data_IF_045893263022
#
_entry.id   IF_045893263022
#
_cell.length_a   1.000
_cell.length_b   1.000
_cell.length_c   1.000
_cell.angle_alpha   90.00
_cell.angle_beta   90.00
_cell.angle_gamma   90.00
#
_symmetry.space_group_name_H-M   'P 1'
#
loop_
_entity.id
_entity.type
_entity.pdbx_description
1 polymer ?
#
# COMPACT_ATOMS: atom_id res chain seq x y z
N UNK A 1 -28.10 -37.55 30.85
CA UNK A 1 -27.41 -37.06 29.71
C UNK A 1 -28.03 -36.53 28.67
N UNK A 2 -29.05 -36.77 27.76
CA UNK A 2 -29.38 -36.19 26.49
C UNK A 2 -29.73 -34.64 26.69
N UNK A 3 -30.31 -34.25 28.07
CA UNK A 3 -30.32 -32.64 27.92
C UNK A 3 -29.22 -32.24 28.08
N UNK A 4 -27.98 -32.15 28.72
CA UNK A 4 -26.78 -31.72 28.84
C UNK A 4 -25.95 -31.85 27.53
N UNK A 5 -26.48 -32.92 27.04
CA UNK A 5 -25.85 -32.88 25.45
C UNK A 5 -26.27 -32.15 23.93
N UNK A 6 -27.70 -31.71 24.47
CA UNK A 6 -28.71 -30.51 23.87
C UNK A 6 -27.64 -29.41 24.04
N UNK A 7 -27.74 -29.74 25.65
CA UNK A 7 -27.16 -27.77 25.94
C UNK A 7 -26.18 -27.19 25.15
N UNK A 8 -25.03 -28.59 25.69
CA UNK A 8 -23.14 -28.41 24.85
C UNK A 8 -23.86 -28.35 23.08
N UNK A 9 -24.36 -28.71 22.27
CA UNK A 9 -24.76 -29.31 20.48
C UNK A 9 -25.25 -27.30 20.66
N UNK A 10 -26.10 -26.69 21.15
CA UNK A 10 -26.47 -25.65 21.14
C UNK A 10 -25.58 -23.96 21.24
N UNK A 11 -24.91 -24.53 22.42
CA UNK A 11 -23.74 -23.31 22.95
C UNK A 11 -22.78 -23.43 21.36
N UNK A 12 -22.52 -24.27 20.84
CA UNK A 12 -21.67 -24.39 19.84
C UNK A 12 -22.25 -23.98 19.06
N UNK A 13 -23.06 -24.44 18.54
CA UNK A 13 -23.86 -23.90 17.31
C UNK A 13 -24.05 -22.06 17.44
N UNK A 14 -24.17 -21.76 18.35
CA UNK A 14 -24.19 -20.45 18.49
C UNK A 14 -22.90 -19.56 18.33
N UNK A 15 -21.80 -20.45 18.97
CA UNK A 15 -20.83 -19.94 18.79
C UNK A 15 -19.84 -19.91 17.62
N UNK A 16 -20.30 -20.73 16.93
CA UNK A 16 -20.17 -20.76 15.51
C UNK A 16 -20.46 -20.19 14.58
N UNK A 17 -21.70 -19.71 14.73
CA UNK A 17 -22.44 -18.58 14.29
C UNK A 17 -21.95 -17.10 14.69
N UNK A 18 -21.81 -16.69 15.73
CA UNK A 18 -21.34 -15.84 16.48
C UNK A 18 -20.24 -15.25 15.49
N UNK A 19 -18.83 -16.35 15.99
CA UNK A 19 -17.84 -16.64 14.90
C UNK A 19 -17.88 -16.07 13.46
N UNK A 20 -19.16 -16.63 13.11
CA UNK A 20 -19.10 -16.77 11.38
C UNK A 20 -19.64 -15.10 11.39
N UNK A 21 -20.63 -14.32 12.12
CA UNK A 21 -21.24 -13.44 12.03
C UNK A 21 -19.40 -12.18 12.62
N UNK A 22 -19.12 -12.51 13.41
CA UNK A 22 -17.89 -11.33 13.44
C UNK A 22 -16.99 -11.64 12.41
N UNK A 23 -16.77 -12.51 11.69
CA UNK A 23 -15.46 -12.74 10.61
C UNK A 23 -16.17 -11.89 9.59
N UNK A 24 -17.80 -12.56 8.90
CA UNK A 24 -18.26 -11.31 7.81
C UNK A 24 -18.25 -9.99 8.15
N UNK A 25 -18.90 -9.43 9.49
CA UNK A 25 -18.90 -8.38 9.49
C UNK A 25 -16.95 -7.49 9.04
N UNK A 26 -16.09 -8.65 9.76
CA UNK A 26 -14.58 -7.93 10.37
C UNK A 26 -14.02 -7.71 8.38
N UNK A 27 -14.88 -9.46 7.26
CA UNK A 27 -14.33 -8.82 6.11
C UNK A 27 -14.92 -7.81 4.90
N UNK A 28 -16.22 -7.25 5.90
CA UNK A 28 -17.25 -6.01 5.16
C UNK A 28 -16.65 -5.10 5.86
N UNK A 29 -15.83 -4.53 6.16
CA UNK A 29 -14.67 -3.22 6.51
C UNK A 29 -14.36 -3.78 5.21
N UNK A 30 -14.66 -2.74 3.74
CA UNK A 30 -13.71 -3.22 2.75
C UNK A 30 -12.38 -2.11 2.97
N UNK A 31 -11.02 -2.72 2.87
CA UNK A 31 -9.68 -2.54 2.79
C UNK A 31 -9.76 -0.65 2.64
N UNK A 32 -10.79 -0.44 1.43
CA UNK A 32 -11.22 0.72 0.87
C UNK A 32 -11.96 1.90 1.64
N UNK A 33 -12.56 1.74 2.79
CA UNK A 33 -12.81 2.25 3.84
C UNK A 33 -12.01 3.00 4.36
N UNK A 34 -10.31 2.18 4.95
CA UNK A 34 -9.53 2.57 5.36
C UNK A 34 -8.88 3.54 4.18
N UNK A 35 -8.59 3.40 2.90
CA UNK A 35 -7.93 4.10 1.77
C UNK A 35 -9.07 5.10 1.63
N UNK A 36 -10.31 5.09 1.79
CA UNK A 36 -11.51 6.34 1.58
C UNK A 36 -11.05 7.63 2.43
N UNK A 37 -10.95 7.47 3.60
CA UNK A 37 -10.35 8.13 4.30
C UNK A 37 -8.41 9.23 4.39
N UNK A 38 -8.45 8.36 3.54
CA UNK A 38 -6.53 8.90 3.35
C UNK A 38 -5.84 9.08 4.53
N UNK A 39 -5.92 8.37 5.22
CA UNK A 39 -5.16 8.70 6.60
C UNK A 39 -3.94 9.35 6.68
N UNK A 40 -3.11 8.97 5.34
CA UNK A 40 -1.93 9.40 5.36
C UNK A 40 -1.79 11.16 4.37
N UNK A 41 -3.01 11.50 4.10
CA UNK A 41 -3.04 12.73 3.95
C UNK A 41 -3.65 13.37 4.53
N UNK A 42 -4.07 12.88 5.88
CA UNK A 42 -4.59 14.29 7.01
C UNK A 42 -3.49 14.24 7.87
N UNK A 43 -2.50 13.81 7.85
CA UNK A 43 -1.32 14.74 8.42
C UNK A 43 -0.40 15.76 7.13
N UNK A 44 -0.66 15.33 6.01
CA UNK A 44 -0.19 16.33 5.18
C UNK A 44 -1.15 17.82 5.28
N UNK A 45 -2.63 17.69 5.45
CA UNK A 45 -3.29 18.72 5.60
C UNK A 45 -2.99 19.52 7.22
N UNK A 46 -2.48 18.76 8.29
CA UNK A 46 -2.18 19.33 9.57
C UNK A 46 -0.98 20.21 9.18
N UNK A 47 0.37 19.19 8.83
CA UNK A 47 1.87 19.57 9.18
C UNK A 47 1.94 20.39 7.97
N UNK A 48 1.41 20.76 7.00
CA UNK A 48 1.29 21.93 6.12
C UNK A 48 0.75 22.98 6.26
N UNK A 49 0.04 23.08 7.10
CA UNK A 49 -1.41 23.81 7.21
C UNK A 49 -2.07 24.21 6.16
N UNK A 50 -2.75 23.20 4.90
CA UNK A 50 -3.69 23.36 4.03
C UNK A 50 -4.82 24.31 3.90
N UNK A 51 -4.94 24.95 3.50
CA UNK A 51 -6.15 25.60 3.47
C UNK A 51 -7.25 24.61 2.74
N UNK A 52 -8.78 24.25 2.60
CA UNK A 52 -9.24 23.19 2.73
C UNK A 52 -9.39 23.35 0.60
N UNK A 53 -9.09 24.67 -0.02
CA UNK A 53 -9.04 23.96 -1.34
C UNK A 53 -7.58 23.82 -1.99
N UNK A 54 -6.77 23.40 -1.30
CA UNK A 54 -5.24 23.15 -1.55
C UNK A 54 -5.47 21.56 -0.78
N UNK A 55 -6.17 21.24 -0.19
CA UNK A 55 -6.42 20.22 0.39
C UNK A 55 -7.51 19.17 -0.30
N UNK A 56 -8.09 19.60 -0.86
CA UNK A 56 -9.04 19.18 -2.57
C UNK A 56 -8.43 19.13 -3.53
N UNK A 57 -7.35 19.76 -3.80
CA UNK A 57 -6.28 19.68 -5.06
C UNK A 57 -5.47 18.51 -4.64
N UNK A 58 -4.80 18.57 -3.39
CA UNK A 58 -4.14 17.62 -2.88
C UNK A 58 -4.38 15.82 -3.20
N UNK A 59 -5.89 16.22 -2.60
CA UNK A 59 -6.93 14.84 -2.45
C UNK A 59 -7.45 14.30 -4.11
N UNK A 60 -7.26 14.79 -4.65
CA UNK A 60 -7.83 14.78 -6.33
C UNK A 60 -6.51 14.11 -7.06
N UNK A 61 -5.27 14.71 -6.67
CA UNK A 61 -4.16 14.64 -7.39
C UNK A 61 -3.75 12.93 -6.79
N UNK A 62 -3.73 12.78 -5.16
CA UNK A 62 -3.36 11.56 -4.92
C UNK A 62 -4.05 10.58 -5.38
N UNK A 63 -5.71 10.86 -5.45
CA UNK A 63 -6.79 9.39 -5.72
C UNK A 63 -6.45 9.26 -6.72
N UNK A 64 -6.32 10.11 -7.84
CA UNK A 64 -5.65 9.53 -9.44
C UNK A 64 -4.73 9.24 -9.57
N UNK A 65 -3.38 9.13 -8.99
CA UNK A 65 -2.07 8.67 -8.67
C UNK A 65 -2.22 7.08 -8.52
N UNK A 66 -3.38 7.15 -7.20
CA UNK A 66 -3.40 5.73 -6.46
C UNK A 66 -3.32 4.54 -6.94
N UNK A 67 -4.44 4.45 -8.10
CA UNK A 67 -4.54 3.28 -9.22
C UNK A 67 -3.22 2.62 -9.85
N UNK A 68 -2.54 3.94 -10.23
CA UNK A 68 -1.51 3.98 -10.95
C UNK A 68 -0.04 3.06 -9.92
N UNK A 69 -0.05 3.36 -8.68
CA UNK A 69 0.73 2.98 -7.45
C UNK A 69 0.22 1.45 -7.38
N UNK A 70 -0.97 1.31 -7.01
CA UNK A 70 -1.42 -0.04 -6.97
C UNK A 70 -0.95 -0.94 -8.10
N UNK A 71 -1.03 -0.97 -9.14
CA UNK A 71 -0.69 -1.77 -10.19
C UNK A 71 1.18 -2.01 -10.51
N UNK A 72 1.40 -0.93 -10.02
CA UNK A 72 2.85 -0.72 -10.22
C UNK A 72 3.53 -1.78 -8.77
N UNK A 73 3.07 -1.67 -7.76
CA UNK A 73 3.40 -2.43 -6.66
C UNK A 73 2.79 -3.76 -7.02
N UNK A 74 1.90 -4.14 -7.56
CA UNK A 74 1.79 -5.69 -8.44
C UNK A 74 2.44 -6.14 -8.94
N UNK A 75 3.03 -5.31 -10.23
CA UNK A 75 4.20 -5.63 -10.76
C UNK A 75 5.28 -5.80 -10.27
N UNK A 76 5.60 -5.02 -9.68
CA UNK A 76 6.63 -4.75 -8.18
C UNK A 76 7.39 -6.79 -7.61
N UNK A 77 5.93 -7.11 -7.51
CA UNK A 77 6.09 -7.64 -6.24
C UNK A 77 5.58 -9.33 -7.12
N UNK A 78 5.34 -9.34 -8.21
CA UNK A 78 5.19 -10.49 -9.56
C UNK A 78 6.63 -10.89 -9.92
N UNK A 79 7.32 -9.53 -10.33
CA UNK A 79 9.08 -9.60 -11.10
C UNK A 79 10.03 -10.47 -9.96
N UNK A 80 9.55 -9.58 -8.74
CA UNK A 80 10.25 -10.28 -7.32
C UNK A 80 9.94 -11.72 -6.96
N UNK A 81 8.52 -11.79 -7.51
CA UNK A 81 8.91 -13.71 -7.49
C UNK A 81 9.58 -14.39 -7.74
N UNK A 82 8.91 -14.02 -9.36
CA UNK A 82 9.95 -14.89 -10.44
C UNK A 82 11.29 -14.83 -10.44
N UNK A 83 12.05 -13.62 -9.73
CA UNK A 83 13.06 -13.66 -9.86
C UNK A 83 13.64 -15.00 -8.47
N UNK A 84 12.92 -14.84 -7.18
CA UNK A 84 13.08 -15.65 -6.20
C UNK A 84 12.67 -17.20 -6.90
N UNK A 85 12.06 -17.36 -7.66
CA UNK A 85 11.44 -18.69 -8.29
C UNK A 85 12.30 -19.35 -9.26
N UNK A 86 13.23 -18.33 -10.02
CA UNK A 86 14.32 -18.98 -10.64
C UNK A 86 15.45 -19.40 -10.20
N UNK A 87 15.80 -18.37 -9.04
CA UNK A 87 17.09 -19.30 -7.89
C UNK A 87 16.64 -20.02 -7.02
N UNK A 88 15.68 -20.67 -6.67
CA UNK A 88 15.05 -21.76 -6.01
C UNK A 88 15.28 -22.79 -6.73
N UNK A 89 14.87 -22.82 -8.04
CA UNK A 89 15.03 -23.98 -8.84
C UNK A 89 16.25 -24.04 -9.56
N UNK A 90 17.39 -22.88 -9.43
CA UNK A 90 18.70 -23.01 -9.97
C UNK A 90 19.59 -21.87 -9.37
N UNK A 91 20.62 -22.47 -8.61
CA UNK A 91 20.95 -21.35 -7.77
C UNK A 91 22.40 -21.48 -8.70
N UNK A 92 21.99 -20.48 -9.84
CA UNK A 92 23.61 -20.04 -10.96
C UNK A 92 22.36 -18.71 -11.51
N UNK A 93 23.48 -17.90 -11.71
CA UNK A 93 23.08 -17.00 -12.88
C UNK A 93 23.41 -17.18 -14.14
N UNK A 94 22.50 -17.49 -14.58
CA UNK A 94 21.44 -17.59 -16.11
C UNK A 94 21.80 -16.29 -16.64
N UNK A 95 21.48 -16.42 -18.06
CA UNK A 95 21.49 -15.53 -18.60
C UNK A 95 19.73 -14.82 -18.59
N UNK A 96 18.53 -15.97 -18.58
CA UNK A 96 17.56 -15.96 -17.98
C UNK A 96 17.17 -15.05 -16.51
N UNK A 97 17.95 -15.38 -15.73
CA UNK A 97 17.99 -15.00 -14.38
C UNK A 97 18.44 -13.37 -14.34
N UNK A 98 19.77 -12.91 -15.47
CA UNK A 98 19.87 -11.67 -15.55
C UNK A 98 18.78 -10.77 -16.00
N UNK A 99 18.28 -11.06 -17.42
CA UNK A 99 17.23 -10.43 -17.78
C UNK A 99 15.72 -10.49 -17.10
N UNK A 100 15.62 -11.20 -15.91
CA UNK A 100 14.45 -11.20 -15.24
C UNK A 100 14.73 -10.21 -14.02
N UNK A 101 16.34 -9.83 -13.50
CA UNK A 101 16.66 -8.78 -12.29
C UNK A 101 16.42 -7.68 -13.46
N UNK A 102 16.85 -7.63 -14.64
CA UNK A 102 16.75 -6.37 -15.01
C UNK A 102 15.87 -5.93 -15.08
N UNK A 103 14.67 -6.90 -15.48
CA UNK A 103 13.35 -6.38 -15.66
C UNK A 103 12.48 -5.89 -14.57
N UNK A 104 13.07 -6.64 -13.61
CA UNK A 104 12.66 -6.38 -11.92
C UNK A 104 13.36 -4.93 -11.64
N UNK A 105 14.17 -4.86 -11.97
CA UNK A 105 14.63 -2.93 -11.85
C UNK A 105 14.21 -2.17 -12.43
N UNK A 106 14.08 -2.42 -13.90
CA UNK A 106 13.68 -1.57 -14.78
C UNK A 106 11.78 -1.16 -13.78
N UNK A 107 11.03 -1.92 -13.74
CA UNK A 107 10.39 -1.57 -13.03
C UNK A 107 10.50 -0.75 -11.95
N UNK A 108 11.09 -1.11 -10.75
CA UNK A 108 11.38 -0.27 -9.33
C UNK A 108 11.60 0.77 -10.25
N UNK A 109 12.49 1.76 -10.99
CA UNK A 109 12.97 2.17 -11.75
C UNK A 109 11.66 3.31 -12.26
N UNK A 110 10.95 2.68 -12.78
CA UNK A 110 9.44 3.26 -13.56
C UNK A 110 8.60 3.63 -12.41
N UNK A 111 8.53 2.53 -11.50
CA UNK A 111 7.73 3.50 -9.62
C UNK A 111 8.17 4.31 -9.24
N UNK A 112 9.58 4.66 -9.51
CA UNK A 112 10.17 5.72 -8.69
C UNK A 112 10.07 7.19 -9.67
N UNK A 113 9.83 6.79 -10.82
CA UNK A 113 9.70 7.79 -11.57
C UNK A 113 7.97 8.23 -11.40
N UNK A 114 7.26 7.60 -11.25
CA UNK A 114 6.11 7.58 -10.85
C UNK A 114 5.54 8.25 -9.56
N UNK A 115 5.92 7.79 -8.78
CA UNK A 115 6.22 8.60 -7.62
C UNK A 115 7.21 10.09 -7.16
N UNK A 116 8.18 10.28 -7.84
CA UNK A 116 8.70 11.38 -8.20
C UNK A 116 7.81 12.77 -9.05
N UNK A 117 7.35 12.15 -10.02
CA UNK A 117 5.86 13.36 -10.55
C UNK A 117 4.71 13.34 -10.32
N UNK A 118 4.79 12.84 -9.20
CA UNK A 118 2.97 12.80 -7.95
C UNK A 118 3.67 14.11 -7.19
N UNK A 119 4.59 13.61 -6.56
CA UNK A 119 5.20 14.27 -5.98
C UNK A 119 5.50 15.71 -6.05
N UNK A 120 6.47 15.89 -7.47
CA UNK A 120 5.97 17.06 -7.76
C UNK A 120 4.88 17.88 -8.61
N UNK A 121 4.20 17.31 -9.20
CA UNK A 121 2.59 17.33 -9.24
C UNK A 121 2.11 18.00 -8.04
N UNK A 122 2.04 17.19 -7.05
CA UNK A 122 1.44 17.73 -5.68
C UNK A 122 2.10 18.89 -5.54
N UNK A 123 3.08 18.98 -5.17
CA UNK A 123 4.05 20.54 -4.81
C UNK A 123 3.78 21.59 -5.51
N UNK A 124 3.58 21.08 -6.76
CA UNK A 124 2.86 22.62 -7.70
C UNK A 124 1.83 22.94 -7.84
N UNK A 125 0.36 22.53 -6.72
CA UNK A 125 -0.33 22.93 -6.20
C UNK A 125 -0.28 23.93 -4.64
N UNK A 126 0.42 23.66 -4.02
CA UNK A 126 1.19 24.27 -2.73
C UNK A 126 1.37 25.67 -3.20
N UNK A 127 2.28 26.43 -1.84
CA UNK A 127 2.77 27.72 -2.24
C UNK A 127 4.19 27.19 -1.75
N UNK A 128 4.67 28.03 -1.86
CA UNK A 128 6.43 28.17 -2.19
C UNK A 128 7.05 26.99 -0.75
N UNK A 129 6.81 27.61 0.61
CA UNK A 129 7.17 27.38 1.41
C UNK A 129 6.55 25.50 2.01
N UNK A 130 5.21 25.42 1.80
CA UNK A 130 4.79 24.15 2.07
C UNK A 130 5.11 23.07 1.05
N UNK A 131 5.28 23.23 -0.39
CA UNK A 131 6.35 22.84 -1.32
C UNK A 131 7.60 22.31 -1.37
N UNK A 132 8.53 23.10 -0.36
CA UNK A 132 9.70 22.83 -0.36
C UNK A 132 9.52 21.64 1.42
N UNK A 133 8.71 21.73 2.18
CA UNK A 133 8.09 21.12 3.22
C UNK A 133 7.47 19.86 3.02
N UNK A 134 6.96 19.72 1.92
CA UNK A 134 6.31 18.64 1.51
C UNK A 134 7.11 17.87 0.34
N UNK A 135 8.11 18.05 -0.71
CA UNK A 135 9.32 17.50 -1.38
C UNK A 135 10.32 16.78 -0.26
N UNK A 136 10.31 17.99 0.37
CA UNK A 136 11.75 17.42 1.85
C UNK A 136 11.62 16.08 2.24
N UNK A 137 10.28 16.08 3.06
CA UNK A 137 9.31 14.58 3.77
C UNK A 137 9.23 13.66 2.75
N UNK A 138 8.54 14.03 1.75
CA UNK A 138 8.15 13.06 0.21
C UNK A 138 9.96 11.76 -0.32
N UNK A 139 10.48 13.13 -0.35
CA UNK A 139 11.53 12.51 -1.46
C UNK A 139 12.57 11.43 -0.49
N UNK A 140 12.24 10.94 0.40
CA UNK A 140 13.37 10.05 1.03
C UNK A 140 12.46 8.73 0.71
N UNK A 141 10.68 8.67 0.61
CA UNK A 141 9.92 7.55 0.37
C UNK A 141 10.44 6.86 -1.06
N UNK A 142 10.32 8.13 -2.25
CA UNK A 142 10.65 8.24 -3.61
C UNK A 142 12.15 7.34 -3.77
N UNK A 143 13.30 7.61 -2.95
CA UNK A 143 14.33 7.69 -3.18
C UNK A 143 15.00 5.81 -2.57
N UNK A 144 14.58 6.07 -1.15
CA UNK A 144 14.56 4.34 -0.38
C UNK A 144 14.07 3.68 -0.39
N UNK A 145 13.77 2.67 -2.10
CA UNK A 145 12.54 1.61 -2.36
C UNK A 145 13.43 0.37 -1.95
N UNK A 146 14.55 0.48 -1.42
CA UNK A 146 15.17 -0.51 -1.00
C UNK A 146 14.81 -1.23 0.64
N UNK A 147 13.91 -0.34 1.35
CA UNK A 147 13.56 -0.77 2.79
C UNK A 147 12.09 -0.95 2.41
N UNK A 148 10.66 -1.15 1.21
CA UNK A 148 9.70 -1.71 1.36
C UNK A 148 9.09 -2.70 1.23
N UNK A 149 10.13 -3.70 0.91
CA UNK A 149 9.66 -5.17 0.50
C UNK A 149 9.69 -5.80 1.99
N UNK A 150 9.73 -5.43 2.85
CA UNK A 150 8.85 -6.03 4.48
C UNK A 150 7.80 -5.22 4.74
N UNK A 151 6.67 -5.60 4.19
CA UNK A 151 5.27 -5.50 4.97
C UNK A 151 5.24 -4.27 6.22
N UNK A 152 5.90 -3.56 5.94
CA UNK A 152 5.94 -2.79 7.94
C UNK A 152 6.11 -1.31 7.46
N UNK A 153 5.31 -0.95 6.74
CA UNK A 153 4.93 0.37 6.68
C UNK A 153 3.65 0.80 7.81
N UNK A 154 3.37 0.43 8.39
CA UNK A 154 2.64 0.62 9.47
C UNK A 154 2.45 0.49 11.12
N UNK A 155 4.02 0.72 11.28
CA UNK A 155 4.13 0.66 13.05
C UNK A 155 5.68 1.26 12.91
N UNK A 156 5.40 2.69 13.35
CA UNK A 156 5.65 3.70 14.01
C UNK A 156 4.91 5.14 14.27
#
# INVERSE_FOLDING_TARGET
MKRSVLVFAIAIIAGVAAFCLIRTQIRTKPESVLLDSMPELAWVKSELKLSDEQFAKVSALHAAYRPRCMEMCCKIAAAHEKVENMIRKNPQVTPELERAIHEHAAIHADCQQAMLDHIFQTAGVLDGEQAALYIKKMLPYALDFSHSESGKMHAR
#
